data_IF_609480751163
#
_entry.id   IF_609480751163
#
_cell.length_a   1.000
_cell.length_b   1.000
_cell.length_c   1.000
_cell.angle_alpha   90.00
_cell.angle_beta   90.00
_cell.angle_gamma   90.00
#
_symmetry.space_group_name_H-M   'P 1'
#
loop_
_entity.id
_entity.type
_entity.pdbx_description
1 polymer ?
#
# COMPACT_ATOMS: atom_id res chain seq x y z
N UNK A 1 -10.16 13.94 -2.47
CA UNK A 1 -9.21 12.84 -2.91
C UNK A 1 -8.03 12.35 -2.19
N UNK A 2 -7.78 11.24 -1.47
CA UNK A 2 -7.01 10.68 -0.69
C UNK A 2 -6.02 9.96 -1.29
N UNK A 3 -4.94 10.63 -1.62
CA UNK A 3 -3.97 9.78 -2.60
C UNK A 3 -2.63 8.65 -1.54
N UNK A 4 -3.00 7.65 -1.81
CA UNK A 4 -1.98 6.70 -1.72
C UNK A 4 -0.34 7.00 -2.97
N UNK A 5 0.30 7.54 -2.39
CA UNK A 5 1.53 7.98 -3.13
C UNK A 5 1.95 6.29 -3.09
N UNK A 6 2.86 6.26 -4.10
CA UNK A 6 3.55 5.03 -4.46
C UNK A 6 3.16 3.91 -4.06
N UNK A 7 2.69 2.83 -4.46
CA UNK A 7 2.83 1.18 -4.13
C UNK A 7 2.26 1.06 -3.32
N UNK A 8 1.15 0.76 -3.39
CA UNK A 8 0.35 0.17 -2.35
C UNK A 8 0.26 -0.67 -2.01
N UNK A 9 1.48 -1.51 -2.71
CA UNK A 9 2.26 -2.94 -2.34
C UNK A 9 2.61 -3.08 -0.82
N UNK A 10 1.91 -3.67 -0.15
CA UNK A 10 2.38 -3.83 1.33
C UNK A 10 3.76 -5.11 0.59
N UNK A 11 4.70 -4.70 -0.20
CA UNK A 11 5.20 -5.95 -0.44
C UNK A 11 6.45 -6.07 0.67
N UNK A 12 6.46 -7.42 0.95
CA UNK A 12 6.81 -8.62 1.45
C UNK A 12 8.17 -9.12 0.99
N UNK A 13 8.45 -8.55 -0.03
CA UNK A 13 9.83 -8.33 -1.28
C UNK A 13 10.80 -7.99 -0.80
N UNK A 14 11.30 -7.00 -0.21
CA UNK A 14 12.54 -6.36 0.03
C UNK A 14 12.94 -6.99 1.37
N UNK A 15 14.44 -7.09 1.52
CA UNK A 15 15.17 -7.97 2.30
C UNK A 15 15.41 -6.98 3.56
N UNK A 16 14.59 -6.17 3.76
CA UNK A 16 14.16 -5.63 4.79
C UNK A 16 12.89 -5.42 5.59
N UNK A 17 12.35 -4.49 6.48
CA UNK A 17 11.24 -4.73 7.66
C UNK A 17 10.02 -4.27 6.52
N UNK A 18 9.45 -4.43 6.67
CA UNK A 18 7.89 -4.35 5.16
C UNK A 18 7.68 -2.87 6.07
N UNK A 19 7.86 -1.76 5.34
CA UNK A 19 7.33 -0.53 5.44
C UNK A 19 6.08 -0.28 5.42
N UNK A 20 5.20 -0.17 6.06
CA UNK A 20 3.59 0.10 5.97
C UNK A 20 3.86 1.08 4.90
N UNK A 21 3.06 1.34 4.01
CA UNK A 21 2.44 2.20 3.36
C UNK A 21 2.32 4.01 3.88
N UNK A 22 2.77 4.66 3.52
CA UNK A 22 2.83 6.22 3.81
C UNK A 22 0.87 6.44 3.24
N UNK A 23 0.65 7.30 4.02
CA UNK A 23 -0.84 8.39 3.77
C UNK A 23 -0.72 9.85 3.89
N UNK A 24 -1.04 10.50 3.08
CA UNK A 24 -1.23 11.77 3.16
C UNK A 24 -3.03 12.20 3.72
N UNK A 25 -3.00 12.72 4.56
CA UNK A 25 -4.54 13.34 4.42
C UNK A 25 -4.75 14.38 4.20
N UNK A 26 -4.90 15.14 2.50
CA UNK A 26 -5.14 16.55 2.34
C UNK A 26 -5.83 17.48 3.49
N UNK A 27 -6.65 16.98 3.96
CA UNK A 27 -7.85 17.93 4.83
C UNK A 27 -7.19 18.32 6.16
N UNK A 28 -6.31 17.54 6.32
CA UNK A 28 -5.81 17.61 7.81
C UNK A 28 -4.15 17.93 7.96
N UNK A 29 -3.59 18.19 6.53
CA UNK A 29 -2.02 17.99 6.47
C UNK A 29 -1.32 17.39 6.74
N UNK A 30 -1.87 15.62 7.27
CA UNK A 30 -1.31 14.60 8.06
C UNK A 30 -0.76 13.71 7.22
N UNK A 31 0.83 13.11 7.69
CA UNK A 31 1.37 12.19 7.71
C UNK A 31 1.63 11.55 8.51
N UNK A 32 1.33 10.08 7.88
CA UNK A 32 1.11 8.48 8.84
C UNK A 32 1.17 7.42 8.26
N UNK A 33 1.20 6.18 8.81
CA UNK A 33 0.74 4.78 8.40
C UNK A 33 -0.31 4.46 8.77
N UNK A 34 -0.79 3.79 8.73
CA UNK A 34 -2.17 3.18 8.88
C UNK A 34 -1.74 2.01 10.36
N UNK A 35 -2.67 1.92 10.80
CA UNK A 35 -2.84 1.57 12.21
C UNK A 35 -2.74 -0.02 11.51
N UNK A 36 -1.71 -0.90 11.68
CA UNK A 36 -2.16 -2.61 11.64
C UNK A 36 -3.55 -3.15 10.83
N UNK A 37 -4.56 -3.09 12.13
CA UNK A 37 -6.02 -2.96 12.15
C UNK A 37 -6.44 -2.67 11.18
N UNK A 38 -6.08 -1.44 10.40
CA UNK A 38 -6.64 -0.68 9.45
C UNK A 38 -6.07 -1.27 8.08
N UNK A 39 -4.72 -2.19 8.39
CA UNK A 39 -4.35 -2.50 7.13
C UNK A 39 -4.98 -4.41 7.05
N UNK A 40 -4.89 -4.80 7.82
CA UNK A 40 -5.72 -6.14 8.01
C UNK A 40 -6.84 -5.32 7.18
N UNK A 41 -8.14 -4.75 7.54
CA UNK A 41 -9.48 -4.60 7.23
C UNK A 41 -9.11 -3.87 5.56
N UNK A 42 -7.82 -3.51 5.08
CA UNK A 42 -7.60 -3.20 3.70
C UNK A 42 -7.06 -4.55 2.62
N UNK A 43 -6.74 -5.67 3.78
CA UNK A 43 -6.79 -6.98 2.68
C UNK A 43 -7.65 -7.80 2.95
N UNK A 44 -9.17 -7.35 4.05
CA UNK A 44 -10.04 -7.92 3.97
C UNK A 44 -10.21 -9.48 4.97
N UNK A 45 -8.84 -8.66 6.30
CA UNK A 45 -9.01 -9.60 7.25
C UNK A 45 -10.00 -9.00 8.59
N UNK A 46 -10.87 -9.35 9.19
CA UNK A 46 -11.18 -9.09 10.65
C UNK A 46 -9.80 -8.32 11.37
N UNK A 47 -10.48 -7.35 12.29
CA UNK A 47 -9.49 -6.89 13.16
C UNK A 47 -8.60 -7.69 14.19
N UNK A 48 -7.18 -7.65 14.27
CA UNK A 48 -6.71 -8.23 14.85
C UNK A 48 -6.60 -9.60 14.29
N UNK A 49 -6.43 -9.69 13.66
CA UNK A 49 -6.49 -11.67 12.82
C UNK A 49 -4.90 -11.68 12.62
N UNK A 50 -4.22 -10.92 12.91
CA UNK A 50 -2.44 -11.24 13.04
C UNK A 50 -2.13 -10.63 13.82
N UNK A 51 -2.69 -10.33 15.10
CA UNK A 51 -2.50 -10.15 16.46
C UNK A 51 -1.82 -11.33 17.39
N UNK A 52 -1.97 -12.95 17.27
CA UNK A 52 -0.99 -14.07 18.01
C UNK A 52 0.10 -13.64 17.24
N UNK A 53 -0.05 -13.21 16.28
CA UNK A 53 2.27 -13.60 15.59
C UNK A 53 2.85 -12.53 16.56
N UNK A 54 2.53 -11.78 16.93
CA UNK A 54 2.82 -10.86 18.48
C UNK A 54 3.12 -11.36 19.52
N UNK A 55 2.10 -12.12 20.00
CA UNK A 55 2.04 -12.96 21.04
C UNK A 55 3.18 -14.09 20.86
N UNK A 56 3.28 -14.71 19.90
CA UNK A 56 4.48 -15.73 19.52
C UNK A 56 5.84 -15.32 19.37
N UNK A 57 6.35 -14.11 18.90
CA UNK A 57 7.47 -13.27 18.10
C UNK A 57 7.84 -12.19 19.24
N UNK A 58 6.91 -11.88 20.04
CA UNK A 58 7.43 -10.49 21.07
C UNK A 58 7.52 -9.57 20.24
N UNK A 59 7.40 -9.34 18.72
CA UNK A 59 7.45 -8.33 17.91
C UNK A 59 6.57 -7.92 16.89
N UNK A 60 5.62 -6.48 17.19
CA UNK A 60 4.90 -6.32 16.17
C UNK A 60 5.21 -6.29 14.21
N UNK A 61 6.60 -6.53 14.19
CA UNK A 61 7.07 -6.31 12.85
C UNK A 61 6.50 -7.44 11.74
N UNK A 62 6.37 -8.51 12.57
CA UNK A 62 6.12 -9.82 12.01
C UNK A 62 4.18 -9.89 11.21
N UNK A 63 3.49 -8.90 11.65
CA UNK A 63 2.36 -8.80 11.37
C UNK A 63 2.26 -8.30 10.11
N UNK A 64 3.16 -7.31 9.55
CA UNK A 64 3.68 -6.07 8.70
C UNK A 64 3.76 -7.46 7.37
N UNK A 65 4.81 -8.09 7.42
CA UNK A 65 4.92 -9.50 6.53
C UNK A 65 4.06 -10.50 6.52
N UNK A 66 3.09 -10.59 7.52
CA UNK A 66 1.77 -11.13 7.28
C UNK A 66 0.97 -10.70 6.39
N UNK A 67 0.34 -9.63 6.72
CA UNK A 67 -0.68 -8.74 6.40
C UNK A 67 -0.22 -8.64 4.48
N UNK A 68 1.14 -8.30 4.24
CA UNK A 68 2.20 -8.08 3.02
C UNK A 68 1.62 -9.49 2.09
N UNK A 69 1.98 -10.91 2.81
CA UNK A 69 2.05 -11.99 1.92
C UNK A 69 1.20 -12.16 1.91
N UNK A 70 0.04 -11.61 2.58
CA UNK A 70 -1.80 -12.19 2.31
C UNK A 70 -2.12 -11.67 1.08
N UNK A 71 -2.59 -12.47 0.31
CA UNK A 71 -4.22 -12.37 -0.37
C UNK A 71 -5.06 -11.56 -0.42
N UNK A 72 -5.72 -10.51 -1.43
CA UNK A 72 -6.74 -10.00 -1.01
C UNK A 72 -7.98 -10.73 -0.36
N UNK A 73 -8.20 -10.73 0.05
CA UNK A 73 -9.25 -11.71 0.90
C UNK A 73 -10.62 -11.87 0.04
N UNK A 74 -11.29 -10.81 -0.28
CA UNK A 74 -12.60 -10.97 -0.73
C UNK A 74 -12.56 -11.36 -2.61
N UNK A 75 -11.74 -11.04 -2.55
CA UNK A 75 -10.96 -11.25 -4.35
C UNK A 75 -10.77 -12.68 -4.41
N UNK A 76 -10.07 -13.93 -3.54
CA UNK A 76 -10.08 -14.75 -3.81
C UNK A 76 -11.44 -15.90 -3.14
N UNK A 77 -12.01 -14.81 -1.99
CA UNK A 77 -13.47 -15.89 -1.40
C UNK A 77 -14.17 -15.46 -2.88
N UNK A 78 -14.29 -14.68 -3.72
CA UNK A 78 -15.09 -14.72 -5.24
C UNK A 78 -14.84 -15.05 -6.28
N UNK A 79 -13.70 -15.89 -6.06
CA UNK A 79 -12.80 -16.68 -6.71
C UNK A 79 -12.97 -17.92 -6.40
N UNK A 80 -13.27 -18.76 -5.39
CA UNK A 80 -13.54 -19.59 -4.81
C UNK A 80 -15.10 -19.93 -5.11
N UNK A 81 -15.79 -19.21 -5.05
CA UNK A 81 -17.24 -19.30 -5.48
C UNK A 81 -17.30 -19.75 -6.98
N UNK A 82 -16.95 -19.13 -7.42
CA UNK A 82 -16.81 -19.20 -8.75
C UNK A 82 -16.22 -19.93 -9.51
N UNK A 83 -15.31 -20.95 -8.75
CA UNK A 83 -14.80 -21.99 -8.89
C UNK A 83 -15.61 -23.37 -8.39
N UNK A 84 -16.14 -23.05 -7.45
CA UNK A 84 -17.26 -24.51 -6.70
C UNK A 84 -18.23 -23.60 -7.18
N UNK A 85 -18.76 -22.81 -7.94
CA UNK A 85 -20.05 -23.30 -8.94
C UNK A 85 -19.78 -22.56 -10.13
N UNK A 86 -19.36 -22.79 -10.96
CA UNK A 86 -18.88 -22.45 -12.39
C UNK A 86 -20.01 -21.97 -13.11
N UNK A 87 -20.70 -20.39 -13.42
CA UNK A 87 -20.88 -19.79 -14.61
C UNK A 87 -21.08 -20.11 -15.66
N UNK A 88 -22.19 -21.00 -16.42
CA UNK A 88 -21.75 -21.60 -17.66
C UNK A 88 -21.50 -20.93 -18.94
N UNK A 89 -20.80 -20.74 -19.96
CA UNK A 89 -19.90 -20.55 -20.60
C UNK A 89 -20.71 -19.21 -21.20
N UNK A 90 -20.14 -18.09 -20.36
CA UNK A 90 -20.38 -17.01 -21.37
C UNK A 90 -20.18 -16.33 -22.95
N UNK A 91 -20.36 -16.01 -24.04
CA UNK A 91 -19.68 -15.79 -24.52
C UNK A 91 -18.76 -14.61 -24.07
N UNK A 92 -17.45 -14.56 -24.16
CA UNK A 92 -16.71 -13.22 -23.77
C UNK A 92 -17.23 -12.14 -25.13
N UNK A 93 -17.14 -10.59 -24.45
CA UNK A 93 -17.00 -9.60 -25.34
C UNK A 93 -15.72 -9.70 -26.49
N UNK A 94 -15.42 -10.47 -27.14
CA UNK A 94 -14.83 -10.68 -28.33
C UNK A 94 -14.50 -9.69 -29.29
N UNK A 95 -12.91 -8.86 -29.24
CA UNK A 95 -12.66 -7.43 -30.03
C UNK A 95 -12.16 -8.06 -31.33
N UNK A 96 -11.32 -7.25 -32.05
CA UNK A 96 -10.68 -7.52 -33.23
C UNK A 96 -9.37 -8.18 -32.85
N UNK A 97 -8.90 -9.36 -33.80
CA UNK A 97 -7.70 -9.78 -33.93
C UNK A 97 -6.63 -8.73 -33.81
N UNK A 98 -5.16 -9.25 -33.39
CA UNK A 98 -4.37 -8.46 -33.57
C UNK A 98 -3.16 -9.45 -33.56
N UNK A 99 -2.06 -8.83 -33.97
CA UNK A 99 -0.83 -9.58 -34.43
C UNK A 99 0.33 -9.08 -33.63
N UNK A 100 0.41 -7.98 -33.31
CA UNK A 100 1.61 -6.64 -33.03
C UNK A 100 2.07 -6.41 -31.31
N UNK A 101 0.93 -5.85 -31.42
CA UNK A 101 0.80 -5.29 -29.81
C UNK A 101 0.18 -6.05 -29.32
N UNK A 102 0.36 -6.27 -27.76
CA UNK A 102 -0.61 -7.06 -26.99
C UNK A 102 -1.36 -5.86 -25.96
N UNK A 103 -2.61 -5.83 -25.98
CA UNK A 103 -3.60 -5.30 -25.50
C UNK A 103 -3.53 -5.21 -23.74
N UNK A 104 -4.40 -4.81 -23.18
CA UNK A 104 -4.68 -4.37 -22.00
C UNK A 104 -5.43 -6.36 -21.35
N UNK A 105 -6.58 -6.64 -22.09
CA UNK A 105 -6.64 -8.36 -22.11
C UNK A 105 -6.61 -8.57 -23.51
N UNK A 106 -6.48 -9.79 -23.34
CA UNK A 106 -6.91 -11.07 -24.91
C UNK A 106 -6.70 -12.35 -24.62
N UNK A 107 -7.78 -13.06 -25.40
CA UNK A 107 -7.91 -14.43 -25.51
C UNK A 107 -7.52 -14.64 -26.88
N UNK A 108 -7.04 -16.16 -26.80
CA UNK A 108 -6.79 -16.82 -28.08
C UNK A 108 -6.85 -18.33 -27.67
N UNK A 109 -6.92 -18.88 -28.56
CA UNK A 109 -7.66 -20.33 -29.50
C UNK A 109 -7.16 -20.64 -30.71
N UNK A 110 -6.79 -22.11 -31.41
CA UNK A 110 -6.64 -22.17 -32.48
C UNK A 110 -5.70 -21.42 -33.54
N UNK A 111 -4.92 -20.76 -32.70
CA UNK A 111 -3.70 -19.79 -33.58
C UNK A 111 -4.36 -18.32 -33.53
N UNK A 112 -5.22 -17.99 -33.19
CA UNK A 112 -5.86 -17.17 -33.51
C UNK A 112 -5.37 -16.39 -31.87
N UNK A 113 -5.29 -14.81 -32.00
CA UNK A 113 -5.63 -13.97 -30.91
C UNK A 113 -6.74 -12.73 -31.23
N UNK A 114 -7.18 -12.69 -29.96
CA UNK A 114 -8.51 -11.66 -30.29
C UNK A 114 -8.46 -10.49 -28.99
N UNK A 115 -8.82 -9.25 -28.95
CA UNK A 115 -8.75 -8.22 -27.84
C UNK A 115 -10.09 -8.72 -27.13
N UNK A 116 -9.80 -8.82 -26.05
CA UNK A 116 -10.84 -8.63 -25.43
C UNK A 116 -11.08 -7.12 -24.83
N UNK A 117 -12.27 -6.27 -24.70
CA UNK A 117 -12.98 -5.14 -24.15
C UNK A 117 -13.25 -5.59 -22.96
N UNK A 118 -12.27 -5.38 -21.91
CA UNK A 118 -13.09 -5.84 -20.74
C UNK A 118 -11.89 -4.38 -19.94
N UNK A 119 -12.72 -3.79 -18.78
CA UNK A 119 -12.27 -3.02 -18.19
C UNK A 119 -11.71 -2.92 -16.81
N UNK A 120 -10.56 -2.52 -16.47
CA UNK A 120 -9.96 -2.62 -15.12
C UNK A 120 -10.67 -2.30 -14.10
N UNK A 121 -11.92 -1.54 -14.37
CA UNK A 121 -13.24 -1.31 -13.23
C UNK A 121 -14.40 -1.66 -13.92
N UNK A 122 -14.38 -3.13 -14.15
CA UNK A 122 -15.69 -3.91 -14.12
C UNK A 122 -17.30 -3.40 -13.70
N UNK A 123 -16.70 -2.45 -12.43
CA UNK A 123 -18.03 -2.65 -11.81
C UNK A 123 -17.96 -0.86 -11.36
N UNK A 124 -18.65 -0.40 -11.37
CA UNK A 124 -18.89 1.43 -11.93
C UNK A 124 -19.30 1.35 -10.30
N UNK A 125 -18.62 0.92 -9.06
CA UNK A 125 -19.43 1.19 -7.44
C UNK A 125 -18.55 2.51 -7.25
N UNK A 126 -19.19 3.18 -6.75
CA UNK A 126 -19.01 4.26 -5.65
C UNK A 126 -18.11 3.79 -4.74
N UNK A 127 -16.57 3.88 -4.89
CA UNK A 127 -15.41 3.70 -3.89
C UNK A 127 -15.41 4.59 -2.97
N UNK A 128 -15.10 3.88 -1.58
CA UNK A 128 -15.09 4.83 -0.36
C UNK A 128 -13.68 5.48 -0.12
N UNK A 129 -13.51 6.57 -0.44
CA UNK A 129 -12.14 6.82 0.14
C UNK A 129 -11.29 6.53 1.27
N UNK A 130 -10.05 6.31 1.16
CA UNK A 130 -9.53 6.00 1.56
C UNK A 130 -9.45 6.52 3.60
N UNK A 131 -9.45 8.17 3.14
CA UNK A 131 -10.16 8.61 4.74
C UNK A 131 -11.19 8.18 5.09
N UNK A 132 -12.32 7.58 4.66
CA UNK A 132 -13.71 7.43 5.47
C UNK A 132 -13.21 6.05 5.71
N UNK A 133 -12.45 5.42 5.09
CA UNK A 133 -12.59 3.78 5.39
C UNK A 133 -11.94 3.51 6.46
N UNK A 134 -10.63 3.98 7.06
CA UNK A 134 -9.76 4.16 8.14
C UNK A 134 -10.53 4.53 9.11
N UNK A 135 -10.54 3.72 10.32
CA UNK A 135 -11.26 3.82 11.78
C UNK A 135 -9.92 4.34 12.59
N UNK A 136 -8.75 3.65 12.40
CA UNK A 136 -8.04 3.65 13.48
C UNK A 136 -7.32 5.37 13.25
N UNK A 137 -6.46 5.90 14.11
CA UNK A 137 -5.84 7.08 13.88
C UNK A 137 -4.41 6.63 13.15
N UNK A 138 -3.87 7.35 12.45
CA UNK A 138 -2.52 7.33 11.59
C UNK A 138 -1.68 7.20 13.12
N UNK A 139 -0.13 6.33 12.62
CA UNK A 139 0.73 6.88 12.74
C UNK A 139 1.31 7.32 12.53
N UNK A 140 2.01 8.51 13.37
CA UNK A 140 3.11 9.70 12.69
C UNK A 140 4.51 9.13 11.57
N UNK A 141 4.15 9.58 10.75
CA UNK A 141 5.69 9.52 9.96
C UNK A 141 6.38 10.07 10.49
N UNK A 142 7.53 9.28 10.86
CA UNK A 142 8.90 9.79 11.07
C UNK A 142 9.52 10.76 10.24
N UNK A 143 10.40 11.07 10.94
CA UNK A 143 11.40 12.25 9.98
C UNK A 143 11.85 11.81 9.12
N UNK A 144 12.67 10.69 9.29
CA UNK A 144 14.11 9.93 8.58
C UNK A 144 12.97 9.21 7.48
N UNK A 145 11.71 8.85 7.39
CA UNK A 145 11.15 8.44 6.41
C UNK A 145 10.38 9.29 5.75
N UNK A 146 10.10 10.79 6.28
CA UNK A 146 9.62 11.65 5.76
C UNK A 146 10.88 12.63 4.77
N UNK A 147 11.76 12.31 5.42
CA UNK A 147 13.21 13.56 4.97
C UNK A 147 13.80 12.43 3.88
N UNK A 148 13.16 11.43 3.85
CA UNK A 148 14.12 10.09 2.78
C UNK A 148 13.10 10.28 1.46
N UNK A 149 11.84 10.31 1.60
CA UNK A 149 11.04 10.23 0.96
C UNK A 149 10.96 11.73 -0.27
N UNK A 150 11.05 12.41 0.57
CA UNK A 150 11.02 14.18 0.05
C UNK A 150 12.67 14.48 -0.70
N UNK A 151 13.16 14.31 0.08
CA UNK A 151 14.99 13.85 -1.18
C UNK A 151 14.55 12.93 -2.27
N UNK A 152 14.13 11.78 -2.28
CA UNK A 152 14.10 10.97 -3.49
C UNK A 152 13.06 11.90 -4.67
N UNK A 153 11.70 12.40 -4.02
CA UNK A 153 10.46 12.88 -4.89
C UNK A 153 11.33 13.98 -5.48
N UNK A 154 11.84 15.13 -5.05
CA UNK A 154 12.82 16.17 -5.70
C UNK A 154 13.81 15.52 -6.60
N UNK A 155 14.42 14.06 -6.65
CA UNK A 155 15.50 13.72 -7.37
C UNK A 155 14.69 12.84 -8.94
N UNK A 156 13.33 12.78 -8.94
CA UNK A 156 12.49 12.02 -9.45
C UNK A 156 12.01 12.83 -10.68
N UNK A 157 11.92 11.94 -11.77
CA UNK A 157 11.47 12.61 -13.18
C UNK A 157 9.44 12.39 -13.11
N UNK A 158 9.72 11.95 -11.43
CA UNK A 158 7.54 11.90 -11.42
C UNK A 158 7.68 13.27 -10.99
N UNK A 159 5.90 13.32 -11.73
CA UNK A 159 6.00 14.68 -11.26
C UNK A 159 4.70 14.70 -10.12
N UNK A 160 4.87 15.37 -9.03
CA UNK A 160 4.26 15.59 -8.03
C UNK A 160 3.62 16.68 -7.59
N UNK A 161 2.31 16.66 -6.62
CA UNK A 161 1.58 17.86 -6.51
C UNK A 161 2.29 18.82 -5.92
N UNK A 162 2.25 19.97 -6.14
CA UNK A 162 3.26 21.09 -5.05
C UNK A 162 2.28 21.02 -3.84
N UNK A 163 1.03 21.20 -4.15
CA UNK A 163 0.53 21.40 -2.43
C UNK A 163 1.07 19.70 -1.95
N UNK A 164 1.11 18.99 -2.27
CA UNK A 164 1.67 17.58 -1.51
C UNK A 164 3.41 17.65 -0.50
N UNK A 165 4.00 18.36 -2.02
CA UNK A 165 5.68 18.62 -1.76
C UNK A 165 5.75 19.57 -0.51
N UNK A 166 4.73 20.99 -0.97
CA UNK A 166 5.05 21.81 -0.30
C UNK A 166 4.56 20.72 1.63
N UNK A 167 3.35 20.42 1.60
CA UNK A 167 2.69 19.64 2.80
C UNK A 167 3.92 18.94 3.12
N UNK A 168 4.65 18.14 2.60
CA UNK A 168 5.80 16.91 3.39
C UNK A 168 6.49 17.62 3.62
N UNK A 169 6.78 19.22 2.86
CA UNK A 169 8.73 19.82 3.72
C UNK A 169 8.06 20.36 5.17
N UNK A 170 6.86 20.86 5.16
CA UNK A 170 6.58 21.17 6.20
C UNK A 170 6.40 20.11 7.49
N UNK A 171 5.98 18.98 7.14
CA UNK A 171 5.67 17.93 7.79
C UNK A 171 7.01 17.47 8.52
N UNK A 172 8.36 17.67 7.16
CA UNK A 172 9.79 17.17 7.63
C UNK A 172 10.21 18.14 8.84
N UNK A 173 9.75 19.49 8.17
CA UNK A 173 10.50 20.28 9.41
C UNK A 173 9.75 20.57 10.55
N UNK A 174 8.64 19.92 11.01
CA UNK A 174 7.68 20.09 12.00
C UNK A 174 8.54 18.65 13.18
N UNK A 175 8.79 17.63 12.31
CA UNK A 175 9.29 16.61 12.79
C UNK A 175 10.60 16.40 12.61
N UNK A 176 11.46 17.60 12.71
CA UNK A 176 13.27 17.62 12.51
C UNK A 176 13.52 17.20 14.12
N UNK A 177 14.08 16.34 14.33
CA UNK A 177 14.82 16.23 15.86
C UNK A 177 15.49 17.30 16.63
N UNK A 178 15.05 17.81 17.76
CA UNK A 178 15.34 18.74 18.56
C UNK A 178 17.12 18.74 18.71
N UNK A 179 17.77 19.30 17.81
CA UNK A 179 19.14 19.20 17.59
C UNK A 179 20.06 19.65 19.19
N UNK A 180 19.76 19.97 20.27
CA UNK A 180 20.08 20.61 21.61
C UNK A 180 19.67 19.18 22.46
N UNK A 181 19.47 18.14 22.20
CA UNK A 181 18.98 16.57 22.92
C UNK A 181 20.59 15.84 23.10
N UNK A 182 21.16 16.29 22.02
CA UNK A 182 21.91 15.43 21.21
C UNK A 182 23.46 15.03 21.52
N UNK A 183 23.70 16.14 22.60
CA UNK A 183 24.86 16.59 23.47
C UNK A 183 24.77 15.69 25.17
N UNK A 184 24.62 14.02 25.11
CA UNK A 184 24.97 13.43 26.14
C UNK A 184 26.39 12.79 25.79
N UNK A 185 27.22 12.82 26.37
CA UNK A 185 29.02 12.16 26.53
C UNK A 185 28.77 11.11 26.51
N UNK A 186 29.54 10.28 25.96
CA UNK A 186 29.92 9.18 25.90
C UNK A 186 30.94 9.25 27.13
N UNK A 187 30.35 8.28 27.75
CA UNK A 187 30.88 8.09 28.93
C UNK A 187 31.95 6.86 28.94
N UNK A 188 33.19 7.01 28.70
CA UNK A 188 34.06 5.83 28.35
C UNK A 188 34.23 4.82 29.78
N UNK A 189 33.24 3.92 29.22
CA UNK A 189 33.39 2.60 30.50
C UNK A 189 34.91 2.04 30.36
N UNK A 190 35.82 2.92 31.19
CA UNK A 190 37.02 2.41 31.71
C UNK A 190 36.50 0.74 32.30
N UNK A 191 37.06 -0.20 31.91
CA UNK A 191 37.36 -1.71 32.59
C UNK A 191 37.97 -1.59 33.36
N UNK A 192 38.56 -2.61 34.37
CA UNK A 192 39.53 -2.64 35.47
C UNK A 192 40.10 -3.87 34.70
#
# INVERSE_FOLDING_TARGET
PCWITASARISASSPGIPSPPAIWLPETGEFGTPDLRDAERLQGFPVDWTAPSTAATGRPNGRWKLIGNAVFVPWFEWLGKRLAAPIGRRSLPIGEPFATSWPAAACGGEGKRFRLDVSERPAARRERGLAEFLRFPLQPLSHRAAAGFLGRARRSSLRFRADFLEALDAHVRRTAPNRTARQRPKTKRTSP
#
